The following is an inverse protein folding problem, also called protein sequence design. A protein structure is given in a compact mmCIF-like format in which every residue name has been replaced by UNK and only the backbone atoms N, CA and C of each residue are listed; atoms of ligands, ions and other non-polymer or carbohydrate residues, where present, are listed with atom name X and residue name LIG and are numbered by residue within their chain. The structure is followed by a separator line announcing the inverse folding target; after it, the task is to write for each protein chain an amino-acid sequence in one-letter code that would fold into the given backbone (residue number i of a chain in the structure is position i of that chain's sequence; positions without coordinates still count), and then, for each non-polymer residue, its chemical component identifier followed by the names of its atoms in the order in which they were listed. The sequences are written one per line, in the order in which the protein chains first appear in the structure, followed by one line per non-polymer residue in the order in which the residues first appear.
data_IF_790449761864
#
_entry.id   IF_790449761864
#
_cell.length_a   1.000
_cell.length_b   1.000
_cell.length_c   1.000
_cell.angle_alpha   90.00
_cell.angle_beta   90.00
_cell.angle_gamma   90.00
#
_symmetry.space_group_name_H-M   'P 1'
#
loop_
_entity.id
_entity.type
_entity.pdbx_description
1 polymer ?
#
# COMPACT_ATOMS: atom_id res chain seq x y z
N UNK A 1 -37.51 0.29 21.40
CA UNK A 1 -36.41 0.19 22.49
C UNK A 1 -34.63 0.51 21.74
N UNK A 2 -34.30 1.33 20.94
CA UNK A 2 -33.39 1.65 20.68
C UNK A 2 -31.89 1.10 21.76
N UNK A 3 -31.41 0.15 21.81
CA UNK A 3 -30.61 0.03 22.66
C UNK A 3 -28.89 0.37 22.21
N UNK A 4 -29.18 1.29 22.98
CA UNK A 4 -27.36 2.30 23.18
C UNK A 4 -26.59 0.80 23.03
N UNK A 5 -26.05 0.40 21.58
CA UNK A 5 -24.43 -0.51 21.43
C UNK A 5 -23.28 0.48 22.01
N UNK A 6 -22.43 -0.12 22.92
CA UNK A 6 -21.31 0.33 22.97
C UNK A 6 -20.52 0.01 21.77
N UNK A 7 -20.17 1.54 21.33
CA UNK A 7 -19.23 1.86 20.51
C UNK A 7 -18.56 0.72 19.92
N UNK A 8 -18.47 -0.22 19.02
CA UNK A 8 -17.41 -1.00 18.99
C UNK A 8 -15.90 -0.86 18.86
N UNK A 9 -15.06 -1.50 19.69
CA UNK A 9 -13.84 -0.94 19.88
C UNK A 9 -12.91 -1.41 18.67
N UNK A 10 -12.44 -0.54 17.59
CA UNK A 10 -11.32 -0.97 16.78
C UNK A 10 -10.20 -1.41 16.74
N UNK A 11 -9.60 -2.24 16.36
CA UNK A 11 -8.14 -2.42 16.65
C UNK A 11 -7.45 -0.86 16.95
N UNK A 12 -6.42 -0.85 17.55
CA UNK A 12 -5.74 0.31 17.69
C UNK A 12 -4.58 1.03 16.30
N UNK A 13 -4.51 2.00 16.23
CA UNK A 13 -3.72 2.07 15.51
C UNK A 13 -1.92 1.74 15.75
N UNK A 14 -1.30 1.95 14.84
CA UNK A 14 0.33 1.25 15.14
C UNK A 14 1.25 1.93 16.10
N UNK A 15 1.80 1.61 16.86
CA UNK A 15 1.97 2.65 18.23
C UNK A 15 0.78 3.53 19.26
N UNK A 16 -0.19 2.88 18.77
CA UNK A 16 -1.46 3.07 19.90
C UNK A 16 -2.43 4.68 19.52
N UNK A 17 -1.29 5.59 18.44
CA UNK A 17 -1.96 7.06 18.28
C UNK A 17 -2.29 6.89 16.53
N UNK A 18 -3.41 7.61 16.26
CA UNK A 18 -3.72 7.41 14.48
C UNK A 18 -2.57 8.89 14.72
N UNK A 19 -1.59 9.44 13.66
CA UNK A 19 -1.25 10.23 13.36
C UNK A 19 -2.15 11.13 12.74
N UNK A 20 -2.10 12.70 12.75
CA UNK A 20 -3.00 13.81 11.88
C UNK A 20 -2.23 14.71 11.46
N UNK A 21 -1.53 14.28 10.28
CA UNK A 21 -0.73 16.17 10.17
C UNK A 21 -0.88 16.47 8.72
N UNK A 22 -2.77 16.46 8.27
CA UNK A 22 -3.66 17.44 7.66
C UNK A 22 -4.39 18.29 8.24
N UNK A 23 -5.29 18.04 8.97
CA UNK A 23 -6.11 19.03 9.73
C UNK A 23 -5.72 19.50 10.76
N UNK A 24 -4.78 20.38 9.90
CA UNK A 24 -4.63 21.96 10.86
C UNK A 24 -5.44 22.53 10.56
N UNK A 25 -6.33 23.20 11.53
CA UNK A 25 -6.98 24.79 11.52
C UNK A 25 -6.96 25.67 12.02
N UNK A 26 -7.41 26.70 11.78
CA UNK A 26 -7.07 28.03 12.27
C UNK A 26 -5.98 28.45 12.45
N UNK A 27 -5.72 29.43 13.35
CA UNK A 27 -4.58 29.98 13.21
C UNK A 27 -3.17 29.31 13.46
N UNK A 28 -3.78 27.95 13.46
CA UNK A 28 -2.21 26.96 13.59
C UNK A 28 -1.92 27.18 12.19
N UNK A 29 -3.23 26.87 11.32
CA UNK A 29 -2.95 26.63 9.95
C UNK A 29 -2.28 27.86 8.91
N UNK A 30 -2.65 28.83 9.29
CA UNK A 30 -2.64 29.93 8.86
C UNK A 30 -0.68 30.36 9.32
N UNK A 31 -0.26 29.72 10.88
CA UNK A 31 1.21 29.94 10.81
C UNK A 31 2.22 29.12 10.09
N UNK A 32 1.64 27.98 9.54
CA UNK A 32 2.07 26.85 8.87
C UNK A 32 2.65 27.26 7.27
N UNK A 33 1.37 27.78 7.06
CA UNK A 33 1.40 28.92 5.50
C UNK A 33 2.00 29.86 5.70
N UNK A 34 2.19 30.88 6.39
CA UNK A 34 3.26 32.00 6.17
C UNK A 34 4.39 31.27 6.53
N UNK A 35 4.89 30.20 7.19
CA UNK A 35 5.93 29.66 7.53
C UNK A 35 6.51 29.46 6.28
N UNK A 36 5.87 28.56 5.38
CA UNK A 36 6.19 27.34 4.27
C UNK A 36 6.27 28.49 3.13
N UNK A 37 6.06 29.83 3.05
CA UNK A 37 5.81 30.71 2.19
C UNK A 37 7.17 31.13 2.17
N UNK A 38 7.88 31.08 3.23
CA UNK A 38 8.97 32.07 3.65
C UNK A 38 10.38 31.04 3.49
N UNK A 39 9.81 29.91 3.23
CA UNK A 39 10.68 28.83 3.25
C UNK A 39 11.18 28.14 2.05
N UNK A 40 12.21 27.64 2.23
CA UNK A 40 13.50 27.11 1.14
C UNK A 40 12.31 26.13 0.49
N UNK A 41 12.30 26.38 -1.00
CA UNK A 41 11.02 25.54 -1.69
C UNK A 41 11.74 24.03 -1.88
N UNK A 42 11.19 22.85 -1.74
CA UNK A 42 11.73 21.44 -2.41
C UNK A 42 10.76 20.78 -3.17
N UNK A 43 11.14 20.13 -4.16
CA UNK A 43 10.24 19.95 -4.98
C UNK A 43 9.76 18.24 -4.38
N UNK A 44 8.99 17.69 -4.76
CA UNK A 44 8.77 16.24 -4.30
C UNK A 44 8.87 14.99 -5.31
N UNK A 45 9.42 14.24 -5.45
CA UNK A 45 9.28 13.65 -6.44
C UNK A 45 7.69 12.73 -6.11
N UNK A 46 7.21 11.92 -6.85
CA UNK A 46 5.72 11.61 -6.57
C UNK A 46 5.76 10.49 -5.72
N UNK A 47 6.92 8.98 -5.08
CA UNK A 47 7.08 9.18 -4.33
C UNK A 47 7.13 9.84 -2.83
N UNK A 48 7.75 10.92 -2.89
CA UNK A 48 7.64 12.15 -1.76
C UNK A 48 6.50 12.66 -1.35
N UNK A 49 5.90 13.02 -2.18
CA UNK A 49 4.25 13.22 -2.21
C UNK A 49 3.16 12.24 -1.72
N UNK A 50 3.61 11.26 -2.12
CA UNK A 50 2.60 9.72 -1.47
C UNK A 50 3.19 9.54 -0.22
N UNK A 51 4.29 9.46 0.19
CA UNK A 51 4.73 9.38 1.64
C UNK A 51 4.33 10.50 2.48
N UNK A 52 4.49 11.75 1.89
CA UNK A 52 4.05 12.89 2.84
C UNK A 52 2.51 12.85 3.22
N UNK A 53 1.73 12.67 1.95
CA UNK A 53 0.09 11.98 2.11
C UNK A 53 -0.16 11.54 3.27
N UNK A 54 0.85 10.38 3.12
CA UNK A 54 0.68 8.83 4.07
C UNK A 54 0.99 9.24 5.11
N UNK A 55 2.11 10.03 5.54
CA UNK A 55 2.34 10.04 6.64
C UNK A 55 1.19 11.35 7.65
N UNK A 56 0.80 12.50 6.83
CA UNK A 56 -0.72 13.13 7.44
C UNK A 56 -1.66 12.67 7.37
N UNK A 57 -2.16 11.64 6.96
CA UNK A 57 -3.50 11.12 6.83
C UNK A 57 -3.29 10.04 8.39
N UNK A 58 -1.80 10.02 8.71
CA UNK A 58 -1.80 8.48 9.70
C UNK A 58 -1.75 7.22 9.07
N UNK A 59 -1.83 7.13 7.71
CA UNK A 59 -1.72 5.36 7.23
C UNK A 59 0.03 5.09 7.98
N UNK A 60 0.78 6.01 7.66
CA UNK A 60 2.00 5.56 8.18
C UNK A 60 2.81 5.94 10.31
N UNK A 61 1.14 6.04 10.38
CA UNK A 61 1.46 5.94 12.02
C UNK A 61 2.32 5.11 12.69
N UNK A 62 3.33 5.20 13.31
CA UNK A 62 3.71 6.49 14.05
C UNK A 62 4.36 7.46 13.46
N UNK A 63 4.87 7.04 12.17
CA UNK A 63 5.46 8.38 11.64
C UNK A 63 4.81 9.49 11.71
N UNK A 64 5.75 10.99 12.06
CA UNK A 64 4.79 12.22 12.38
C UNK A 64 5.75 13.10 10.71
N UNK A 65 6.76 12.22 10.12
CA UNK A 65 7.98 13.18 9.49
C UNK A 65 8.55 12.00 8.71
N UNK A 66 9.53 12.15 7.98
CA UNK A 66 10.48 11.88 7.01
C UNK A 66 11.99 11.42 8.00
N UNK A 67 11.77 10.29 7.71
CA UNK A 67 12.45 9.87 9.15
C UNK A 67 14.36 10.16 8.97
N UNK A 68 14.62 10.31 10.71
CA UNK A 68 15.96 10.64 10.57
C UNK A 68 16.75 9.65 10.96
N UNK A 69 18.01 9.83 10.99
CA UNK A 69 18.93 8.95 10.43
C UNK A 69 19.17 7.93 11.26
N UNK A 70 18.59 8.40 12.91
CA UNK A 70 18.86 7.01 13.70
C UNK A 70 17.60 6.06 13.27
N UNK A 71 16.41 6.57 12.83
CA UNK A 71 14.64 5.91 12.33
C UNK A 71 15.26 5.24 11.43
N UNK A 72 16.09 5.63 10.53
CA UNK A 72 16.65 4.87 9.06
C UNK A 72 17.54 3.78 9.73
N UNK A 73 18.38 4.35 10.19
CA UNK A 73 19.38 3.19 10.45
C UNK A 73 19.11 1.88 11.27
N UNK A 74 17.78 1.95 12.04
CA UNK A 74 16.94 0.93 12.76
C UNK A 74 16.47 0.34 11.79
N UNK A 75 15.90 0.89 10.79
CA UNK A 75 15.00 -0.21 10.27
C UNK A 75 15.44 -0.99 9.35
N UNK A 76 16.90 -0.46 8.65
CA UNK A 76 17.69 -1.12 7.81
C UNK A 76 18.02 -1.64 8.47
N UNK A 77 18.57 -2.02 9.35
CA UNK A 77 19.39 -2.79 10.47
C UNK A 77 18.65 -4.19 10.88
N UNK A 78 17.49 -3.73 11.92
CA UNK A 78 16.65 -4.18 12.71
C UNK A 78 15.02 -4.65 12.28
N UNK A 79 14.70 -3.84 11.16
CA UNK A 79 13.13 -3.61 10.68
C UNK A 79 12.55 -3.45 12.00
N UNK A 80 12.89 -2.21 12.99
CA UNK A 80 12.09 -1.37 13.46
C UNK A 80 12.13 0.08 14.06
N UNK A 81 11.26 0.45 14.40
CA UNK A 81 11.77 2.05 14.89
C UNK A 81 12.27 2.14 15.98
N UNK A 82 12.87 3.29 16.15
CA UNK A 82 13.85 3.20 18.04
C UNK A 82 13.18 2.64 19.15
N UNK A 83 11.88 3.09 18.76
CA UNK A 83 11.18 2.72 19.73
C UNK A 83 10.39 1.22 20.02
N UNK A 84 10.99 0.37 19.14
CA UNK A 84 10.70 -1.49 19.15
C UNK A 84 9.85 -1.79 18.19
N UNK A 85 9.08 -0.93 17.34
CA UNK A 85 7.76 -1.24 16.54
C UNK A 85 8.40 -1.68 15.67
N UNK A 86 7.82 -2.66 15.24
CA UNK A 86 8.09 -3.26 14.08
C UNK A 86 7.89 -2.43 12.97
N UNK A 87 8.84 -1.86 11.64
CA UNK A 87 8.73 -1.50 10.55
C UNK A 87 10.25 -1.83 9.81
N UNK A 88 9.63 -1.87 8.51
CA UNK A 88 10.41 -2.75 7.86
C UNK A 88 11.40 -1.57 6.45
N UNK A 89 10.60 -1.04 6.06
CA UNK A 89 11.18 0.08 4.77
C UNK A 89 11.04 1.63 5.14
N UNK A 90 12.61 2.11 4.73
CA UNK A 90 12.56 3.68 4.90
C UNK A 90 11.69 4.32 3.99
N UNK A 91 11.20 5.68 4.97
CA UNK A 91 9.80 6.90 4.41
C UNK A 91 11.42 8.06 4.46
N UNK A 92 11.80 8.37 3.34
CA UNK A 92 12.79 9.37 3.13
C UNK A 92 12.39 10.70 2.08
N UNK A 93 12.88 11.38 2.47
CA UNK A 93 13.35 12.65 1.55
C UNK A 93 14.42 12.92 0.93
N UNK A 94 14.56 12.67 -0.63
CA UNK A 94 15.77 12.45 -1.35
C UNK A 94 16.17 14.08 -1.75
N UNK A 95 17.64 14.33 -1.65
CA UNK A 95 17.59 16.20 -1.96
C UNK A 95 18.93 16.33 -2.83
N UNK A 96 19.01 16.56 -3.81
CA UNK A 96 21.10 17.27 -4.13
C UNK A 96 21.64 17.25 -2.62
N UNK A 97 22.89 17.10 -3.02
CA UNK A 97 24.36 18.02 -2.19
C UNK A 97 24.02 19.89 -1.79
N UNK A 98 23.39 20.35 -3.23
CA UNK A 98 23.43 21.57 -3.28
C UNK A 98 22.20 22.06 -2.82
N UNK A 99 21.16 21.22 -2.97
CA UNK A 99 19.83 21.77 -1.88
C UNK A 99 20.21 21.76 -0.43
N UNK A 100 20.91 20.63 0.02
CA UNK A 100 21.22 20.14 1.28
C UNK A 100 22.15 21.54 2.35
N UNK A 101 23.50 21.60 1.26
CA UNK A 101 24.28 22.49 1.83
C UNK A 101 23.51 24.12 2.05
N UNK A 102 22.23 24.81 1.52
CA UNK A 102 21.47 25.58 1.80
C UNK A 102 20.47 25.47 2.93
N UNK A 103 19.92 24.37 3.58
CA UNK A 103 19.63 24.28 4.55
C UNK A 103 20.24 23.47 6.26
N UNK A 104 19.50 24.08 6.77
CA UNK A 104 19.87 23.90 8.14
C UNK A 104 19.08 23.16 9.47
N UNK A 105 19.92 22.54 10.18
CA UNK A 105 18.42 21.74 10.89
C UNK A 105 17.87 23.26 11.51
N UNK A 106 16.44 23.03 12.34
CA UNK A 106 15.73 24.14 13.10
C UNK A 106 15.45 24.80 12.19
N UNK A 107 15.54 24.90 10.32
CA UNK A 107 15.01 25.47 9.60
C UNK A 107 13.69 24.91 8.94
N UNK A 108 12.27 25.95 8.27
CA UNK A 108 11.41 25.30 7.24
C UNK A 108 11.45 24.99 5.97
N UNK A 109 11.07 24.11 5.57
CA UNK A 109 11.27 24.00 4.30
C UNK A 109 9.76 23.80 3.70
N UNK A 110 9.51 24.66 2.80
CA UNK A 110 8.55 24.42 1.87
C UNK A 110 8.60 22.81 0.71
N UNK A 111 7.35 22.29 1.32
CA UNK A 111 7.47 20.60 0.46
C UNK A 111 6.59 21.38 -0.95
N UNK A 112 7.03 21.01 -2.02
CA UNK A 112 6.20 21.72 -3.34
C UNK A 112 5.94 20.47 -4.51
N UNK A 113 5.26 20.96 -5.49
CA UNK A 113 5.00 20.14 -6.15
C UNK A 113 5.84 20.27 -7.61
N UNK A 114 6.11 19.80 -8.76
CA UNK A 114 6.46 20.02 -9.78
C UNK A 114 6.47 21.40 -10.52
N UNK A 115 5.39 21.73 -10.38
CA UNK A 115 4.62 22.86 -10.67
C UNK A 115 5.03 24.23 -9.53
N UNK A 116 5.54 23.85 -8.62
CA UNK A 116 6.02 24.96 -7.41
C UNK A 116 4.74 24.99 -6.41
N UNK A 117 3.58 24.72 -6.72
CA UNK A 117 2.22 24.30 -5.96
C UNK A 117 2.71 23.88 -4.60
N UNK A 118 2.36 24.60 -3.55
CA UNK A 118 2.73 24.39 -2.12
C UNK A 118 1.81 23.36 -1.64
N UNK A 119 2.74 21.99 -1.63
CA UNK A 119 1.64 20.96 -1.03
C UNK A 119 1.80 20.83 1.10
N UNK A 120 3.26 21.00 1.23
CA UNK A 120 3.28 21.08 3.11
C UNK A 120 4.58 21.82 3.15
N UNK A 121 4.82 21.42 4.62
CA UNK A 121 5.93 22.07 5.25
C UNK A 121 6.95 20.70 5.82
N UNK A 122 8.43 21.02 6.49
CA UNK A 122 8.77 20.30 6.90
C UNK A 122 9.56 20.91 7.89
N UNK A 123 9.47 20.62 8.66
CA UNK A 123 10.23 21.19 9.97
C UNK A 123 12.05 20.69 9.83
N UNK A 124 13.13 21.26 9.60
CA UNK A 124 14.33 20.07 9.55
C UNK A 124 14.49 20.39 10.52
N UNK A 125 14.94 18.69 11.01
CA UNK A 125 15.76 18.38 12.37
C UNK A 125 17.01 18.36 11.81
N UNK A 126 17.19 17.00 10.69
CA UNK A 126 18.40 16.59 10.32
C UNK A 126 18.71 16.30 8.62
N UNK A 127 19.62 16.42 8.27
CA UNK A 127 20.33 15.99 6.89
C UNK A 127 21.27 15.37 7.20
N UNK A 128 21.47 14.71 6.08
CA UNK A 128 22.26 13.38 6.57
C UNK A 128 22.58 12.64 5.08
N UNK A 129 23.88 12.30 4.90
CA UNK A 129 24.21 11.23 3.22
C UNK A 129 23.65 9.81 3.42
N UNK A 130 23.19 8.96 2.57
CA UNK A 130 23.13 7.42 3.10
C UNK A 130 24.14 6.72 2.15
N UNK A 131 24.03 5.37 2.21
CA UNK A 131 24.92 4.68 1.35
C UNK A 131 23.59 3.80 0.40
N UNK A 132 23.59 4.03 -0.94
CA UNK A 132 22.44 3.76 -1.41
C UNK A 132 22.33 2.28 -1.35
N UNK A 133 23.73 1.94 -1.73
CA UNK A 133 24.46 0.48 -1.81
C UNK A 133 23.49 -0.46 -0.89
N UNK A 134 23.82 -0.20 0.52
CA UNK A 134 23.78 -1.01 1.91
C UNK A 134 21.85 -0.71 1.68
N UNK A 135 21.34 0.64 1.45
CA UNK A 135 19.71 0.51 1.32
C UNK A 135 19.23 -0.86 0.48
N UNK A 136 19.87 -0.37 -0.55
CA UNK A 136 19.51 -1.56 -1.85
C UNK A 136 19.26 -2.91 -0.89
N UNK A 137 20.23 -3.40 -0.80
CA UNK A 137 20.21 -4.71 0.05
C UNK A 137 19.80 -4.92 1.08
N UNK A 138 19.57 -4.23 2.05
CA UNK A 138 18.57 -3.96 3.31
C UNK A 138 17.29 -3.84 2.91
N UNK A 139 16.51 -3.11 2.24
CA UNK A 139 15.45 -2.75 2.10
C UNK A 139 14.84 -3.62 0.73
N UNK A 140 16.05 -4.03 -0.46
CA UNK A 140 15.19 -5.00 -1.56
C UNK A 140 15.87 -6.29 -1.31
N UNK A 141 16.67 -6.54 -0.59
CA UNK A 141 17.53 -8.17 -0.87
C UNK A 141 18.53 -8.21 -1.73
N UNK A 142 18.73 -6.93 -3.00
CA UNK A 142 19.53 -7.35 -3.87
C UNK A 142 19.93 -5.47 -4.12
N UNK A 143 20.88 -5.49 -4.67
CA UNK A 143 22.05 -4.20 -5.26
C UNK A 143 21.39 -4.31 -7.01
N UNK A 144 21.08 -5.04 -7.72
CA UNK A 144 20.75 -5.07 -8.89
C UNK A 144 19.80 -3.83 -9.19
N UNK A 145 20.55 -3.11 -10.38
CA UNK A 145 19.73 -2.19 -10.75
C UNK A 145 18.52 -2.23 -11.71
N UNK A 146 18.12 -3.55 -12.50
CA UNK A 146 17.17 -4.10 -12.68
C UNK A 146 15.86 -4.24 -12.00
N UNK A 147 15.99 -4.28 -10.59
CA UNK A 147 15.05 -4.59 -9.77
C UNK A 147 14.87 -2.93 -9.78
N UNK A 148 13.23 -2.60 -10.12
CA UNK A 148 12.83 -0.97 -9.91
C UNK A 148 12.87 -0.44 -8.84
N UNK A 149 12.59 -1.07 -7.33
CA UNK A 149 13.12 -0.09 -6.47
C UNK A 149 14.73 0.18 -6.43
N UNK A 150 15.75 -0.66 -6.35
CA UNK A 150 16.94 -0.71 -6.54
C UNK A 150 17.06 0.61 -7.84
N UNK A 151 16.73 0.07 -9.34
CA UNK A 151 16.55 1.46 -9.94
C UNK A 151 16.32 2.97 -9.71
N UNK A 152 15.07 3.17 -9.35
CA UNK A 152 14.83 3.73 -8.37
C UNK A 152 15.61 4.77 -6.90
N UNK A 153 16.00 4.23 -6.67
CA UNK A 153 16.45 4.12 -5.04
C UNK A 153 18.03 4.85 -5.78
N UNK A 154 18.81 4.15 -6.98
CA UNK A 154 20.49 4.45 -7.61
C UNK A 154 20.50 5.74 -7.44
N UNK A 155 18.82 5.89 -8.53
CA UNK A 155 18.69 7.30 -9.45
C UNK A 155 18.45 8.86 -8.65
N UNK A 156 17.71 8.37 -7.09
CA UNK A 156 17.57 9.38 -6.14
C UNK A 156 18.67 10.18 -5.99
N UNK A 157 18.98 11.00 -5.25
CA UNK A 157 19.98 12.45 -4.45
C UNK A 157 20.59 11.57 -3.37
N UNK A 158 21.71 12.19 -3.07
CA UNK A 158 22.75 11.87 -2.25
C UNK A 158 22.34 12.01 -0.89
N UNK A 159 21.33 13.26 -0.20
CA UNK A 159 21.10 13.62 1.00
C UNK A 159 19.39 13.40 1.12
N UNK A 160 19.35 12.93 2.89
CA UNK A 160 17.91 13.05 3.02
C UNK A 160 17.72 13.87 3.72
N UNK A 161 16.80 14.67 3.98
CA UNK A 161 16.17 15.86 4.86
C UNK A 161 15.03 15.06 5.94
N UNK A 162 15.28 15.33 7.11
CA UNK A 162 14.35 14.70 8.23
C UNK A 162 13.84 15.47 8.85
N UNK A 163 12.85 14.89 9.34
CA UNK A 163 11.83 15.63 10.44
C UNK A 163 10.42 15.81 10.40
N UNK A 164 9.13 16.17 11.52
CA UNK A 164 8.66 16.20 11.55
C UNK A 164 7.71 17.06 9.81
N UNK A 165 6.85 16.35 9.62
CA UNK A 165 5.98 17.12 8.19
C UNK A 165 4.32 17.41 8.89
N UNK A 166 3.68 18.55 7.55
CA UNK A 166 2.30 18.48 7.66
C UNK A 166 2.43 18.70 6.07
N UNK A 167 0.39 18.33 5.70
CA UNK A 167 0.72 18.51 4.72
C UNK A 167 -0.66 19.75 4.98
N UNK A 168 -0.61 20.81 4.05
CA UNK A 168 -1.31 22.16 4.20
C UNK A 168 -2.75 21.85 2.82
N UNK A 169 -2.46 21.12 1.87
CA UNK A 169 -3.11 20.98 1.12
C UNK A 169 -4.01 19.18 1.35
N UNK A 170 -5.25 19.72 0.59
CA UNK A 170 -6.32 18.46 0.63
C UNK A 170 -5.50 17.19 -0.70
N UNK A 171 -5.45 16.24 -0.20
CA UNK A 171 -5.11 15.31 -0.97
C UNK A 171 -6.21 14.95 -2.28
N UNK A 172 -5.53 15.01 -3.36
CA UNK A 172 -6.41 15.03 -4.57
C UNK A 172 -6.53 13.32 -5.05
N UNK A 173 -7.27 12.13 -5.43
CA UNK A 173 -7.43 11.23 -6.21
C UNK A 173 -8.44 11.04 -7.17
N UNK A 174 -7.62 10.38 -8.58
CA UNK A 174 -8.27 10.38 -9.43
C UNK A 174 -9.81 9.41 -9.19
N UNK A 175 -9.91 9.13 -7.93
CA UNK A 175 -11.01 8.43 -7.99
C UNK A 175 -11.51 8.53 -6.69
N UNK A 176 -11.93 9.93 -6.81
CA UNK A 176 -12.45 11.29 -5.34
C UNK A 176 -13.28 10.03 -4.23
N UNK A 177 -14.33 9.20 -5.10
CA UNK A 177 -15.39 8.67 -4.65
C UNK A 177 -15.57 7.41 -3.66
N UNK A 178 -13.29 6.57 -4.01
CA UNK A 178 -13.10 5.55 -3.21
C UNK A 178 -12.15 6.10 -2.76
N UNK A 179 -11.61 7.51 -2.46
CA UNK A 179 -10.56 7.58 -1.93
C UNK A 179 -11.20 8.14 -0.49
N UNK A 180 -10.38 7.11 0.54
CA UNK A 180 -10.81 7.21 1.83
C UNK A 180 -9.72 7.09 2.97
N UNK A 181 -9.55 8.08 3.96
CA UNK A 181 -8.20 8.24 4.57
C UNK A 181 -8.24 6.95 6.15
N UNK A 182 -6.88 6.67 6.56
CA UNK A 182 -7.60 5.91 8.13
C UNK A 182 -8.92 6.44 8.80
N UNK A 183 -8.68 7.66 9.36
CA UNK A 183 -10.05 8.46 9.85
C UNK A 183 -11.05 8.26 9.63
N UNK A 184 -11.60 8.07 8.04
CA UNK A 184 -12.73 7.89 7.59
C UNK A 184 -13.23 6.53 7.84
N UNK A 185 -12.13 5.70 7.04
CA UNK A 185 -12.32 4.14 7.06
C UNK A 185 -12.33 3.77 8.33
N UNK A 186 -12.04 4.14 9.34
CA UNK A 186 -12.28 3.48 11.06
C UNK A 186 -14.12 4.21 11.46
N UNK A 187 -14.03 5.42 11.08
CA UNK A 187 -15.33 5.89 11.47
C UNK A 187 -16.64 4.86 10.38
N UNK A 188 -16.22 4.20 9.13
CA UNK A 188 -16.57 3.78 8.33
C UNK A 188 -16.99 2.33 9.28
N UNK A 189 -16.50 1.90 9.82
CA UNK A 189 -16.16 0.47 10.05
C UNK A 189 -16.86 0.47 11.52
N UNK A 190 -16.72 1.30 12.15
CA UNK A 190 -17.60 1.41 13.67
C UNK A 190 -19.03 1.70 13.60
N UNK A 191 -19.61 2.90 12.33
CA UNK A 191 -20.87 3.13 12.00
C UNK A 191 -21.21 1.40 11.59
N UNK A 192 -21.23 0.88 10.85
CA UNK A 192 -21.15 -0.26 10.32
C UNK A 192 -21.08 -1.41 11.12
N UNK A 193 -20.58 -1.00 12.60
CA UNK A 193 -20.46 -2.42 13.49
C UNK A 193 -19.27 -3.43 13.21
N UNK A 194 -18.75 -3.26 12.07
CA UNK A 194 -18.04 -3.68 11.94
C UNK A 194 -16.64 -4.63 13.15
N UNK A 195 -16.15 -5.41 13.42
CA UNK A 195 -15.70 -6.03 14.51
C UNK A 195 -14.06 -6.47 14.17
N UNK A 196 -14.14 -7.10 13.30
CA UNK A 196 -13.41 -8.16 12.38
C UNK A 196 -13.35 -7.52 10.94
N UNK A 197 -12.18 -7.11 10.62
CA UNK A 197 -12.05 -6.30 8.88
C UNK A 197 -10.95 -7.08 8.79
N UNK A 198 -11.10 -7.68 7.33
CA UNK A 198 -10.03 -8.42 6.56
C UNK A 198 -9.30 -6.86 5.50
N UNK A 199 -8.25 -6.91 5.50
CA UNK A 199 -7.84 -6.13 3.95
C UNK A 199 -7.05 -7.09 2.88
N UNK A 200 -7.32 -6.44 1.83
CA UNK A 200 -6.98 -7.28 0.70
C UNK A 200 -6.15 -6.41 0.02
N UNK A 201 -5.10 -6.25 -0.36
CA UNK A 201 -3.99 -4.92 -1.01
C UNK A 201 -4.18 -5.96 -2.72
N UNK A 202 -3.91 -5.00 -3.88
CA UNK A 202 -4.30 -5.43 -5.06
C UNK A 202 -3.35 -4.78 -5.73
N UNK A 203 -2.69 -4.80 -6.95
CA UNK A 203 -2.23 -4.19 -8.39
C UNK A 203 -2.82 -4.53 -9.45
N UNK A 204 -3.50 -6.10 -9.23
CA UNK A 204 -3.98 -6.58 -10.48
C UNK A 204 -5.60 -7.05 -10.35
N UNK A 205 -6.28 -6.86 -11.27
CA UNK A 205 -7.19 -7.18 -11.49
C UNK A 205 -7.72 -8.23 -10.57
N UNK A 206 -8.87 -8.89 -10.20
CA UNK A 206 -9.26 -10.18 -9.67
C UNK A 206 -9.72 -10.97 -10.47
N UNK A 207 -8.59 -12.13 -10.10
CA UNK A 207 -9.69 -13.14 -10.93
C UNK A 207 -10.12 -14.17 -10.41
N UNK A 208 -10.71 -15.91 -10.40
CA UNK A 208 -11.39 -16.87 -9.61
C UNK A 208 -10.80 -17.09 -8.40
N UNK A 209 -9.12 -17.53 -8.50
CA UNK A 209 -8.17 -17.29 -7.53
C UNK A 209 -8.06 -16.68 -6.11
N UNK A 210 -7.97 -15.28 -6.31
CA UNK A 210 -7.79 -14.22 -5.63
C UNK A 210 -10.07 -13.81 -5.27
N UNK A 211 -10.79 -14.03 -5.85
CA UNK A 211 -12.39 -14.12 -5.24
C UNK A 211 -12.23 -15.56 -4.12
N UNK A 212 -11.23 -16.28 -4.32
CA UNK A 212 -11.54 -17.77 -3.70
C UNK A 212 -11.08 -16.95 -2.14
N UNK A 213 -9.89 -16.73 -2.31
CA UNK A 213 -8.74 -15.94 -0.91
C UNK A 213 -9.51 -14.66 -0.44
N UNK A 214 -10.61 -13.97 -0.98
CA UNK A 214 -11.37 -12.87 -0.19
C UNK A 214 -12.46 -13.62 0.27
N UNK A 215 -13.39 -14.77 -0.14
CA UNK A 215 -14.51 -15.32 0.45
C UNK A 215 -13.89 -15.85 1.59
N UNK A 216 -13.04 -17.22 1.45
CA UNK A 216 -12.42 -17.79 2.54
C UNK A 216 -12.30 -16.94 3.94
N UNK A 217 -11.14 -15.51 3.76
CA UNK A 217 -11.52 -14.25 4.57
C UNK A 217 -12.81 -13.75 4.99
N UNK A 218 -13.24 -14.06 4.27
CA UNK A 218 -14.62 -13.14 4.73
C UNK A 218 -15.47 -14.09 5.33
N UNK A 219 -15.48 -15.35 5.68
CA UNK A 219 -15.79 -16.00 6.66
C UNK A 219 -15.89 -16.04 7.76
N UNK A 220 -14.53 -15.60 8.37
CA UNK A 220 -14.22 -15.47 9.64
C UNK A 220 -14.07 -13.42 10.08
N UNK A 221 -14.87 -12.82 9.08
CA UNK A 221 -14.77 -11.14 8.90
C UNK A 221 -16.36 -10.62 9.43
N UNK A 222 -16.60 -9.61 9.84
CA UNK A 222 -17.37 -8.82 9.34
C UNK A 222 -17.41 -7.78 8.59
N UNK A 223 -16.31 -7.75 8.11
CA UNK A 223 -16.53 -7.00 6.24
C UNK A 223 -15.15 -6.85 5.65
N UNK A 224 -14.96 -6.85 4.18
CA UNK A 224 -13.78 -6.87 3.67
C UNK A 224 -13.06 -5.52 2.96
N UNK A 225 -12.12 -5.05 3.39
CA UNK A 225 -11.62 -4.04 2.24
C UNK A 225 -10.94 -3.85 1.28
N UNK A 226 -11.35 -4.12 0.28
CA UNK A 226 -10.51 -4.22 -0.67
C UNK A 226 -9.85 -3.22 -1.15
N UNK A 227 -8.58 -3.10 -0.98
CA UNK A 227 -7.96 -1.88 -1.03
C UNK A 227 -6.61 -1.58 -2.01
N UNK A 228 -7.12 -1.92 -3.37
CA UNK A 228 -6.36 -1.54 -4.50
C UNK A 228 -5.09 -0.30 -4.70
N UNK A 229 -4.07 -0.57 -5.04
CA UNK A 229 -2.95 0.89 -5.10
C UNK A 229 -3.13 1.22 -6.40
N UNK A 230 -3.41 2.65 -6.19
CA UNK A 230 -3.35 3.49 -7.41
C UNK A 230 -2.67 4.87 -7.58
N UNK A 231 -1.24 4.66 -6.92
CA UNK A 231 -0.43 5.46 -6.96
C UNK A 231 0.59 4.74 -8.06
N UNK A 232 1.51 5.59 -8.33
CA UNK A 232 2.73 5.16 -9.22
C UNK A 232 2.65 2.85 -9.41
N UNK A 233 2.62 2.74 -10.85
CA UNK A 233 2.76 1.44 -11.10
C UNK A 233 3.62 1.52 -12.16
N UNK A 234 4.32 0.14 -12.61
CA UNK A 234 5.30 -0.24 -13.91
C UNK A 234 4.45 0.10 -14.75
N UNK A 235 4.50 0.58 -15.96
CA UNK A 235 4.30 0.76 -17.21
C UNK A 235 3.32 -0.54 -17.90
N UNK A 236 4.13 -1.95 -17.28
CA UNK A 236 3.12 -2.83 -18.01
C UNK A 236 1.89 -3.39 -16.76
N UNK A 237 1.57 -2.57 -16.23
CA UNK A 237 0.62 -2.76 -15.06
C UNK A 237 -0.75 -2.06 -16.20
N UNK A 238 -1.72 -2.76 -15.75
CA UNK A 238 -2.91 -2.71 -16.50
C UNK A 238 -3.52 -0.74 -15.71
N UNK A 239 -4.32 -0.01 -16.68
CA UNK A 239 -4.33 1.32 -16.76
C UNK A 239 -5.38 1.41 -15.47
N UNK A 240 -5.02 2.41 -13.85
CA UNK A 240 -6.06 2.61 -12.74
C UNK A 240 -7.46 1.94 -12.75
N UNK A 241 -7.65 2.90 -14.05
CA UNK A 241 -9.22 3.12 -14.33
C UNK A 241 -9.83 1.72 -14.61
N UNK A 242 -9.31 0.71 -15.44
CA UNK A 242 -9.99 -0.41 -16.19
C UNK A 242 -9.58 -1.49 -14.81
N UNK A 243 -8.25 -1.11 -13.73
CA UNK A 243 -8.42 -2.41 -12.73
C UNK A 243 -9.94 -1.63 -11.87
N UNK A 244 -10.23 -0.60 -11.40
CA UNK A 244 -10.88 -0.04 -10.91
C UNK A 244 -13.00 -0.62 -11.04
N UNK A 245 -12.65 -0.31 -12.29
CA UNK A 245 -14.01 -0.65 -13.16
C UNK A 245 -14.02 -2.54 -12.66
N UNK A 246 -12.77 -3.50 -13.19
CA UNK A 246 -12.97 -4.57 -12.98
C UNK A 246 -13.31 -5.20 -11.08
N UNK A 247 -12.90 -3.97 -10.55
CA UNK A 247 -12.87 -4.59 -8.99
C UNK A 247 -14.55 -4.19 -8.67
N UNK A 248 -15.51 -2.72 -9.25
CA UNK A 248 -16.98 -2.73 -9.04
C UNK A 248 -17.50 -4.16 -9.68
N UNK A 249 -17.44 -4.13 -10.94
CA UNK A 249 -18.05 -5.25 -11.33
C UNK A 249 -18.13 -6.55 -10.88
N UNK A 250 -17.22 -7.23 -10.33
CA UNK A 250 -16.97 -7.87 -9.34
C UNK A 250 -17.83 -7.69 -8.05
N UNK A 251 -17.39 -6.55 -7.32
CA UNK A 251 -17.92 -6.98 -6.14
C UNK A 251 -18.99 -6.76 -5.81
N UNK A 252 -20.09 -5.79 -7.41
CA UNK A 252 -21.50 -5.55 -7.57
C UNK A 252 -22.29 -6.62 -7.67
N UNK A 253 -21.82 -8.04 -8.71
CA UNK A 253 -22.19 -9.30 -9.37
C UNK A 253 -22.31 -10.29 -7.99
N UNK A 254 -20.80 -10.45 -7.28
CA UNK A 254 -20.23 -11.65 -6.86
C UNK A 254 -20.10 -11.45 -5.22
N UNK A 255 -20.61 -10.42 -4.06
CA UNK A 255 -19.91 -9.79 -2.70
C UNK A 255 -21.15 -9.45 -2.35
N UNK A 256 -21.80 -9.22 -1.00
CA UNK A 256 -22.67 -9.01 -0.52
C UNK A 256 -22.12 -7.49 -0.44
N UNK A 257 -23.28 -6.56 -0.63
CA UNK A 257 -22.40 -4.69 -0.64
C UNK A 257 -22.49 -4.61 0.97
N UNK A 258 -23.33 -4.68 1.80
CA UNK A 258 -23.09 -4.77 3.05
C UNK A 258 -21.96 -5.36 3.89
N UNK A 259 -21.33 -5.87 3.12
CA UNK A 259 -20.11 -6.86 3.81
C UNK A 259 -18.56 -6.33 3.35
N UNK A 260 -18.67 -5.59 2.09
CA UNK A 260 -17.50 -5.20 1.30
C UNK A 260 -17.12 -3.62 1.17
N UNK A 261 -15.99 -3.40 1.38
CA UNK A 261 -15.47 -2.04 1.09
C UNK A 261 -14.75 -1.64 -0.24
N UNK A 262 -14.64 -0.98 -1.17
CA UNK A 262 -13.78 -0.72 -1.82
C UNK A 262 -13.26 0.84 -1.91
N UNK A 263 -12.12 0.93 -1.62
CA UNK A 263 -11.16 1.87 -1.12
C UNK A 263 -10.02 2.37 -1.99
N UNK A 264 -9.50 2.62 -2.58
CA UNK A 264 -7.84 3.27 -3.00
C UNK A 264 -6.72 3.29 -2.21
N UNK A 265 -5.69 2.84 -2.23
CA UNK A 265 -4.35 3.17 -1.38
C UNK A 265 -3.53 4.11 -2.37
N UNK A 266 -3.15 4.99 -1.42
CA UNK A 266 -2.38 5.78 -2.39
C UNK A 266 -0.92 6.11 -2.37
N UNK A 267 -0.45 4.83 -1.83
CA UNK A 267 0.96 4.45 -2.17
C UNK A 267 1.68 3.97 -3.20
N UNK A 268 3.00 4.66 -3.62
CA UNK A 268 3.68 4.46 -4.51
C UNK A 268 4.42 2.68 -4.44
N UNK A 269 4.57 2.36 -4.61
CA UNK A 269 4.42 0.50 -5.38
C UNK A 269 6.33 0.36 -5.60
N UNK A 270 7.18 -0.07 -3.95
CA UNK A 270 8.25 -0.20 -3.68
C UNK A 270 9.15 -1.12 -4.69
N UNK A 271 8.14 -2.37 -4.39
CA UNK A 271 8.88 -3.50 -5.11
C UNK A 271 9.19 -4.73 -3.90
N UNK A 272 9.15 -4.04 -2.78
CA UNK A 272 9.97 -4.62 -1.83
C UNK A 272 10.02 -5.94 -1.34
N UNK A 273 9.08 -6.52 -2.06
CA UNK A 273 8.38 -8.17 -1.12
C UNK A 273 7.75 -8.23 -0.11
N UNK A 274 8.87 -9.18 0.72
CA UNK A 274 8.78 -9.24 1.98
C UNK A 274 8.66 -8.58 2.82
N UNK A 275 9.28 -7.32 2.81
CA UNK A 275 9.22 -6.15 3.70
C UNK A 275 8.04 -5.21 3.53
N UNK A 276 7.76 -4.91 2.50
CA UNK A 276 6.62 -4.43 1.75
C UNK A 276 5.71 -5.40 1.90
N UNK A 277 5.40 -6.59 2.19
CA UNK A 277 3.83 -6.64 2.86
C UNK A 277 3.91 -6.69 4.13
N UNK A 278 5.01 -6.39 5.19
CA UNK A 278 4.57 -6.03 6.32
C UNK A 278 4.31 -4.46 6.38
N UNK A 279 5.04 -3.26 5.70
CA UNK A 279 4.73 -2.54 5.64
C UNK A 279 3.17 -1.93 5.07
N UNK A 280 2.81 -3.11 4.38
CA UNK A 280 1.39 -3.23 3.77
C UNK A 280 0.62 -3.35 5.33
N UNK A 281 0.60 -4.07 5.76
CA UNK A 281 -0.03 -4.79 7.23
C UNK A 281 -0.01 -3.75 7.57
N UNK A 282 0.96 -2.98 8.29
CA UNK A 282 1.23 -2.09 9.20
C UNK A 282 0.17 -0.43 8.63
N UNK A 283 0.20 -0.33 7.53
CA UNK A 283 -0.83 0.18 6.95
C UNK A 283 -2.20 0.01 7.16
N UNK A 284 -2.57 -1.03 6.53
CA UNK A 284 -3.73 -1.57 6.86
C UNK A 284 -4.35 -1.69 8.06
N UNK A 285 -3.19 -1.96 9.54
CA UNK A 285 -3.55 -1.57 10.89
C UNK A 285 -4.11 -0.31 11.12
N UNK A 286 -4.18 0.48 10.43
CA UNK A 286 -4.02 2.50 10.63
C UNK A 286 -5.20 2.69 9.91
N UNK A 287 -5.64 1.85 8.68
CA UNK A 287 -6.94 1.86 8.56
C UNK A 287 -7.80 1.45 9.43
N UNK A 288 -7.52 0.71 10.20
CA UNK A 288 -8.55 -0.34 11.38
C UNK A 288 -8.73 -1.62 10.85
N UNK A 289 -8.15 -2.32 9.66
CA UNK A 289 -7.83 -3.59 9.71
C UNK A 289 -7.44 -4.06 10.81
N UNK A 290 -8.17 -5.70 10.86
CA UNK A 290 -7.67 -6.50 12.28
C UNK A 290 -6.90 -7.97 11.34
N UNK A 291 -7.17 -8.21 10.56
CA UNK A 291 -6.67 -9.00 9.37
C UNK A 291 -6.23 -8.36 8.33
N UNK A 292 -5.05 -9.11 7.71
CA UNK A 292 -4.39 -9.05 6.20
C UNK A 292 -4.16 -9.99 5.91
N UNK A 293 -4.61 -9.92 4.09
CA UNK A 293 -4.17 -11.06 3.21
C UNK A 293 -2.78 -11.34 2.78
N UNK A 294 -2.18 -12.76 3.04
CA UNK A 294 -0.83 -12.52 2.20
C UNK A 294 -0.47 -13.47 1.61
N UNK A 295 -0.57 -13.00 0.02
CA UNK A 295 -0.83 -14.57 -0.54
C UNK A 295 0.47 -14.55 -1.36
N UNK A 296 0.78 -15.80 -2.08
CA UNK A 296 2.17 -15.89 -2.84
C UNK A 296 2.43 -14.81 -3.41
N UNK A 297 3.81 -14.85 -3.51
CA UNK A 297 4.51 -13.96 -4.21
C UNK A 297 4.35 -12.24 -4.08
N UNK A 298 4.24 -11.79 -2.74
CA UNK A 298 3.03 -10.87 -1.79
C UNK A 298 3.97 -9.37 -2.27
N UNK A 299 3.44 -8.55 -2.75
CA UNK A 299 4.70 -7.11 -3.26
C UNK A 299 5.96 -7.69 -4.07
N UNK A 300 5.94 -9.07 -4.43
CA UNK A 300 7.00 -9.11 -5.27
C UNK A 300 7.33 -8.67 -6.64
N UNK A 301 8.40 -8.89 -7.40
CA UNK A 301 8.41 -8.82 -8.58
C UNK A 301 9.44 -9.65 -9.26
N UNK A 302 9.39 -10.42 -10.32
CA UNK A 302 10.13 -11.08 -11.21
C UNK A 302 10.61 -12.59 -10.58
N UNK A 303 11.52 -12.43 -10.02
CA UNK A 303 12.31 -13.51 -9.18
C UNK A 303 13.49 -13.05 -8.03
N UNK A 304 13.39 -12.01 -7.69
CA UNK A 304 14.29 -11.85 -6.66
C UNK A 304 13.79 -12.30 -5.36
N UNK A 305 12.40 -12.99 -4.72
CA UNK A 305 11.93 -13.24 -3.73
C UNK A 305 11.40 -14.50 -4.10
N UNK A 306 11.29 -15.21 -3.32
CA UNK A 306 10.83 -16.85 -2.59
C UNK A 306 9.07 -16.37 -2.42
N UNK A 307 8.71 -17.36 -2.99
CA UNK A 307 7.11 -17.54 -3.35
C UNK A 307 6.33 -16.95 -1.84
N UNK A 308 6.77 -17.61 -0.64
CA UNK A 308 6.24 -17.36 0.63
C UNK A 308 7.16 -16.87 1.30
N UNK A 309 8.19 -16.05 1.21
CA UNK A 309 9.40 -15.27 2.00
C UNK A 309 8.28 -13.93 2.64
N UNK A 310 7.55 -13.48 1.92
CA UNK A 310 6.77 -12.29 2.66
C UNK A 310 5.45 -13.35 3.66
N UNK A 311 5.46 -13.92 3.87
CA UNK A 311 4.58 -14.91 4.78
C UNK A 311 5.59 -15.44 6.12
N UNK A 312 6.81 -15.70 5.79
CA UNK A 312 8.01 -16.02 6.46
C UNK A 312 7.85 -14.84 7.54
N UNK A 313 8.51 -13.89 6.89
CA UNK A 313 9.21 -12.63 6.95
C UNK A 313 8.27 -12.00 8.65
N UNK A 314 6.81 -12.60 8.51
CA UNK A 314 6.06 -12.17 9.48
C UNK A 314 6.16 -12.99 10.95
N UNK A 315 6.70 -13.94 10.81
CA UNK A 315 7.26 -15.00 11.85
C UNK A 315 8.76 -14.64 12.63
N UNK A 316 9.32 -13.50 12.03
CA UNK A 316 10.13 -12.95 12.30
C UNK A 316 9.70 -11.69 13.38
N UNK A 317 8.39 -11.24 13.88
CA UNK A 317 8.53 -10.62 14.93
C UNK A 317 6.89 -11.12 15.69
N UNK A 318 7.08 -10.27 16.75
CA UNK A 318 6.14 -10.50 17.80
C UNK A 318 4.79 -10.02 17.62
N UNK A 319 3.96 -10.93 17.48
CA UNK A 319 2.87 -10.83 16.47
C UNK A 319 1.67 -9.54 17.38
N UNK A 320 2.40 -9.29 19.08
CA UNK A 320 1.32 -8.60 19.60
C UNK A 320 2.22 -7.06 19.14
N UNK A 321 3.23 -6.77 18.80
CA UNK A 321 4.03 -5.61 18.55
C UNK A 321 3.33 -5.43 16.82
N UNK A 322 3.14 -5.62 15.95
CA UNK A 322 2.56 -6.10 14.54
C UNK A 322 1.04 -5.46 15.25
N UNK A 323 0.48 -6.71 15.77
CA UNK A 323 -0.96 -6.33 16.14
C UNK A 323 -2.40 -6.81 15.31
N UNK A 324 -1.84 -6.77 13.89
CA UNK A 324 -2.75 -7.06 12.83
C UNK A 324 -2.37 -8.79 12.77
N UNK A 325 -3.38 -9.40 12.22
CA UNK A 325 -3.47 -10.71 11.94
C UNK A 325 -3.08 -11.38 10.59
N UNK A 326 -2.29 -11.55 9.59
CA UNK A 326 -1.92 -11.93 8.65
C UNK A 326 -2.77 -13.35 8.50
N UNK A 327 -3.33 -13.77 7.26
CA UNK A 327 -3.96 -14.50 6.38
C UNK A 327 -3.14 -15.16 5.68
N UNK A 328 -2.10 -16.09 6.66
CA UNK A 328 -1.56 -17.06 4.82
C UNK A 328 -1.68 -17.79 4.17
N UNK A 329 -2.03 -17.28 2.74
CA UNK A 329 -2.92 -17.84 1.64
C UNK A 329 -1.68 -18.55 1.05
N UNK A 330 -2.13 -20.04 0.56
CA UNK A 330 -0.82 -20.87 -0.35
C UNK A 330 -2.06 -20.12 -1.98
N UNK A 331 -0.94 -20.49 -3.03
CA UNK A 331 -1.42 -20.27 -4.25
C UNK A 331 -2.61 -21.39 -4.59
N UNK A 332 -3.47 -20.49 -5.17
CA UNK A 332 -4.74 -20.66 -5.41
C UNK A 332 -5.03 -20.97 -6.72
N UNK A 333 -5.36 -21.82 -7.24
CA UNK A 333 -6.07 -22.64 -8.58
C UNK A 333 -6.53 -22.95 -8.69
N UNK A 334 -7.44 -22.97 -10.35
CA UNK A 334 -8.79 -24.20 -10.25
C UNK A 334 -8.25 -25.19 -10.97
N UNK A 335 -8.71 -26.24 -10.43
CA UNK A 335 -8.72 -27.53 -10.55
C UNK A 335 -9.50 -28.27 -11.47
N UNK A 336 -9.65 -28.64 -12.67
CA UNK A 336 -10.48 -29.06 -13.78
C UNK A 336 -10.91 -30.50 -13.26
N UNK A 337 -10.50 -31.40 -12.40
CA UNK A 337 -10.60 -32.62 -11.99
C UNK A 337 -11.46 -32.47 -10.27
N UNK A 338 -11.18 -31.13 -9.56
CA UNK A 338 -12.00 -30.80 -8.68
C UNK A 338 -13.06 -29.93 -8.89
N UNK A 339 -13.52 -29.60 -10.00
CA UNK A 339 -14.60 -28.31 -10.36
C UNK A 339 -14.48 -27.25 -9.72
N UNK A 340 -13.37 -26.44 -8.87
CA UNK A 340 -13.51 -25.34 -8.46
C UNK A 340 -11.83 -25.18 -7.85
N UNK A 341 -12.11 -23.75 -7.82
CA UNK A 341 -11.04 -23.13 -7.03
C UNK A 341 -10.34 -24.06 -5.77
N UNK A 342 -9.54 -24.05 -5.68
CA UNK A 342 -8.68 -25.31 -4.71
C UNK A 342 -6.92 -24.27 -4.32
N UNK A 343 -6.50 -24.82 -3.13
CA UNK A 343 -5.32 -24.78 -2.88
C UNK A 343 -4.07 -26.11 -2.95
N UNK A 344 -2.90 -26.15 -3.20
CA UNK A 344 -2.43 -27.30 -2.63
C UNK A 344 -2.65 -28.32 -1.61
N UNK A 345 -3.27 -27.53 -0.45
CA UNK A 345 -3.28 -28.21 0.83
C UNK A 345 -4.98 -28.60 1.23
N UNK A 346 -5.81 -28.96 -0.28
CA UNK A 346 -7.03 -29.20 -0.48
C UNK A 346 -7.12 -30.07 -1.88
N UNK A 347 -6.18 -29.84 -2.75
CA UNK A 347 -6.35 -30.35 -4.33
C UNK A 347 -4.98 -31.52 -3.83
N UNK A 348 -5.19 -33.11 -4.14
CA UNK A 348 -4.68 -33.82 -4.41
C UNK A 348 -3.80 -33.85 -5.56
N UNK A 349 -3.89 -33.38 -7.13
CA UNK A 349 -3.88 -33.48 -8.01
C UNK A 349 -2.75 -32.10 -8.36
N UNK A 350 -2.12 -32.88 -9.07
CA UNK A 350 -0.73 -31.99 -10.28
C UNK A 350 -1.27 -31.09 -10.82
N UNK A 351 0.06 -30.14 -11.24
CA UNK A 351 -0.45 -29.19 -12.09
C UNK A 351 -1.32 -29.04 -13.54
N UNK A 352 -1.18 -30.68 -13.89
CA UNK A 352 -1.62 -31.18 -15.23
C UNK A 352 -3.70 -30.93 -15.18
N UNK A 353 -4.13 -31.02 -14.07
CA UNK A 353 -5.64 -30.87 -13.92
C UNK A 353 -5.61 -29.39 -13.49
N UNK A 354 -4.38 -28.64 -13.85
CA UNK A 354 -4.81 -27.00 -13.54
C UNK A 354 -5.01 -25.95 -14.25
N UNK A 355 -6.41 -25.51 -14.52
CA UNK A 355 -6.27 -24.20 -15.17
C UNK A 355 -5.34 -23.09 -15.27
N UNK A 356 -4.25 -22.86 -15.59
CA UNK A 356 -2.81 -21.61 -15.39
C UNK A 356 -2.75 -21.13 -16.29
N UNK A 357 -3.01 -19.78 -16.40
CA UNK A 357 -3.01 -18.73 -17.55
C UNK A 357 -1.73 -17.70 -17.20
N UNK A 358 -0.70 -17.83 -18.27
CA UNK A 358 0.53 -16.81 -17.97
C UNK A 358 -0.24 -15.59 -17.96
N UNK A 359 -0.07 -14.50 -17.45
CA UNK A 359 -0.04 -12.87 -17.56
C UNK A 359 0.29 -12.38 -18.84
N UNK A 360 1.24 -13.22 -19.80
CA UNK A 360 1.05 -12.89 -21.56
C UNK A 360 0.11 -13.67 -22.25
N UNK A 361 -0.64 -14.48 -21.87
CA UNK A 361 -1.63 -15.32 -22.42
C UNK A 361 -2.70 -14.78 -22.13
N UNK A 362 -3.38 -14.50 -20.93
CA UNK A 362 -4.36 -13.35 -21.28
C UNK A 362 -4.18 -11.83 -21.55
N UNK A 363 -2.96 -11.34 -21.47
CA UNK A 363 -3.01 -10.07 -22.65
C UNK A 363 -3.33 -10.29 -24.06
N UNK A 364 -3.01 -11.56 -24.62
CA UNK A 364 -2.82 -11.40 -25.51
C UNK A 364 -4.26 -11.86 -26.52
N UNK A 365 -5.10 -12.98 -25.40
CA UNK A 365 -6.19 -13.21 -26.00
C UNK A 365 -7.24 -11.86 -25.36
N UNK A 366 -7.20 -11.25 -24.37
CA UNK A 366 -8.04 -10.04 -24.32
C UNK A 366 -8.05 -9.12 -25.20
N UNK A 367 -6.76 -9.25 -25.98
CA UNK A 367 -6.25 -7.62 -27.18
C UNK A 367 -6.76 -8.42 -28.26
N UNK A 368 -6.97 -9.79 -28.29
CA UNK A 368 -7.49 -10.44 -29.73
C UNK A 368 -8.90 -10.13 -29.61
N UNK A 369 -9.81 -10.24 -28.43
CA UNK A 369 -11.05 -10.00 -28.31
C UNK A 369 -11.86 -11.00 -27.60
N UNK A 370 -10.75 -11.79 -27.40
CA UNK A 370 -11.01 -13.19 -26.56
C UNK A 370 -11.51 -12.81 -25.10
N UNK A 371 -12.62 -14.01 -24.56
CA UNK A 371 -13.00 -13.87 -23.50
C UNK A 371 -12.45 -15.23 -22.38
N UNK A 372 -11.71 -14.84 -21.33
CA UNK A 372 -10.88 -15.26 -20.58
C UNK A 372 -12.00 -16.54 -20.40
N UNK A 373 -11.17 -17.29 -19.69
CA UNK A 373 -12.34 -18.80 -19.13
C UNK A 373 -12.91 -18.75 -18.17
N UNK A 374 -14.45 -18.92 -18.02
CA UNK A 374 -15.39 -18.76 -16.56
C UNK A 374 -14.77 -18.72 -15.42
N UNK A 375 -13.93 -20.09 -15.59
CA UNK A 375 -12.77 -20.91 -14.49
C UNK A 375 -12.16 -20.06 -14.07
N UNK A 376 -11.28 -19.14 -14.70
CA UNK A 376 -10.24 -18.35 -14.53
C UNK A 376 -10.72 -17.29 -14.13
N UNK A 377 -11.56 -16.21 -14.51
CA UNK A 377 -12.06 -15.11 -14.45
C UNK A 377 -13.62 -14.71 -14.98
N UNK A 378 -14.22 -14.00 -13.78
CA UNK A 378 -15.55 -14.06 -14.21
C UNK A 378 -15.89 -13.43 -15.52
N UNK A 379 -16.91 -13.81 -16.28
CA UNK A 379 -17.04 -13.41 -17.39
C UNK A 379 -17.17 -11.73 -17.76
N UNK A 380 -18.09 -10.97 -16.45
CA UNK A 380 -18.64 -9.62 -16.57
C UNK A 380 -17.14 -9.09 -16.64
N UNK A 381 -16.22 -9.50 -15.79
CA UNK A 381 -14.58 -8.68 -15.37
C UNK A 381 -13.96 -9.28 -16.59
N UNK A 382 -13.59 -10.24 -16.79
CA UNK A 382 -13.84 -10.48 -18.77
C UNK A 382 -14.00 -9.31 -19.59
N UNK A 383 -15.06 -9.02 -19.70
CA UNK A 383 -15.74 -8.39 -20.70
C UNK A 383 -15.37 -7.12 -20.50
N UNK A 384 -15.08 -6.13 -19.07
CA UNK A 384 -14.44 -4.78 -18.64
C UNK A 384 -13.01 -5.27 -19.07
N UNK A 385 -12.23 -5.97 -18.83
CA UNK A 385 -10.62 -6.14 -19.22
C UNK A 385 -10.57 -5.77 -20.90
N UNK A 386 -11.45 -7.01 -22.02
CA UNK A 386 -11.27 -6.66 -22.90
C UNK A 386 -11.36 -5.48 -23.50
N UNK A 387 -12.74 -4.94 -23.06
CA UNK A 387 -12.91 -3.71 -23.94
C UNK A 387 -11.94 -2.86 -23.35
N UNK A 388 -11.41 -2.39 -22.52
CA UNK A 388 -10.65 -1.42 -22.09
C UNK A 388 -8.85 -1.85 -23.00
N UNK A 389 -8.97 -2.94 -22.68
CA UNK A 389 -7.57 -3.42 -24.06
C UNK A 389 -7.47 -3.16 -24.99
N UNK A 390 -9.00 -2.61 -25.72
CA UNK A 390 -9.32 -2.34 -27.36
C UNK A 390 -9.61 -1.17 -27.33
N UNK A 391 -9.71 -0.32 -26.75
CA UNK A 391 -9.97 1.07 -26.80
C UNK A 391 -8.44 1.90 -26.28
N UNK A 392 -7.15 1.15 -25.39
CA UNK A 392 -6.41 1.82 -25.10
C UNK A 392 -4.77 1.65 -26.38
N UNK A 393 -5.43 0.87 -27.50
CA UNK A 393 -4.96 1.24 -28.95
C UNK A 393 -4.89 2.97 -29.60
#
# INVERSE_FOLDING_TARGET
MAGHQSPVALIAPHGGVLVDRLRVEGDEAEALRERAAAAVPVVLSEVARSDLEMIATGVLSPLEGFMTHDEYEAVLSTMHLPNGLPWTLPVTLPVSEETAARLRPGQDVALVDAHGELLGLLELVESYRYDRVREARSAYGTDDGAHPGVARLMRQDEFYLAGPVWMLVTPSSPFPDLYLTPRETRALFQERGWRRIVAFQTRNPIHRAHEYLLKCALEIADGLLLHPLVGETRDEDLPAALRVESYRVLLQHYFPVQRTLLSVFPAAMRYAGPREAIWHAIARKNYGCTHFIVGRDHAGVGGYYGPYDAQRLFDEFDPALIGITPLMFEHAFYCCACGQVTTSKTCPHDSSEWLQLSGTEVRARLRAGEMLPAEFTRPEVSAVLMRGLKNGQ
#
